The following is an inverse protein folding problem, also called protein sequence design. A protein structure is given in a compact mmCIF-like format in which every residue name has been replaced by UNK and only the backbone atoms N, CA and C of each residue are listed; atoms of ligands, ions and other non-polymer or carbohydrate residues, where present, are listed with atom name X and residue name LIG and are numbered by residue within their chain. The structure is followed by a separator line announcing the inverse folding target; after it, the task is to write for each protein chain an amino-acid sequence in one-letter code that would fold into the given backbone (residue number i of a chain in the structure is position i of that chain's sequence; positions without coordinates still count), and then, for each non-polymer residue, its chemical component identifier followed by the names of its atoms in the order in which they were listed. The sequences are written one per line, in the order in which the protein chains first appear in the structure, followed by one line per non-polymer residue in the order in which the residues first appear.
data_IF_925286759198
#
_entry.id   IF_925286759198
#
_cell.length_a   1.000
_cell.length_b   1.000
_cell.length_c   1.000
_cell.angle_alpha   90.00
_cell.angle_beta   90.00
_cell.angle_gamma   90.00
#
_symmetry.space_group_name_H-M   'P 1'
#
loop_
_entity.id
_entity.type
_entity.pdbx_description
1 polymer ?
#
# COMPACT_ATOMS: atom_id res chain seq x y z
N UNK A 1 -1.41 -33.00 5.15
CA UNK A 1 -2.07 -31.98 4.86
C UNK A 1 -2.61 -31.72 3.56
N UNK A 2 -4.00 -31.19 3.42
CA UNK A 2 -4.64 -30.70 2.42
C UNK A 2 -4.85 -29.80 2.61
N UNK A 3 -3.63 -28.62 1.91
CA UNK A 3 -4.23 -27.33 2.03
C UNK A 3 -3.68 -27.18 0.57
N UNK A 4 -4.20 -26.27 -0.65
CA UNK A 4 -3.94 -25.95 -1.51
C UNK A 4 -3.70 -24.27 -1.60
N UNK A 5 -2.74 -23.66 -2.01
CA UNK A 5 -2.33 -22.21 -2.46
C UNK A 5 -2.43 -22.64 -3.76
N UNK A 6 -3.42 -21.57 -4.03
CA UNK A 6 -2.85 -20.59 -5.40
C UNK A 6 -2.38 -19.73 -5.73
N UNK A 7 -0.85 -19.21 -5.93
CA UNK A 7 -0.97 -17.90 -6.24
C UNK A 7 -1.76 -17.04 -6.96
N UNK A 8 -2.07 -15.63 -6.33
CA UNK A 8 -2.78 -14.64 -6.72
C UNK A 8 -3.09 -13.48 -6.33
N UNK A 9 -2.99 -11.79 -7.40
CA UNK A 9 -2.52 -10.92 -6.75
C UNK A 9 -2.90 -10.90 -5.17
N UNK A 10 -1.98 -9.93 -4.62
CA UNK A 10 -2.27 -9.70 -3.17
C UNK A 10 -2.56 -7.99 -3.05
N UNK A 11 -3.89 -7.93 -2.53
CA UNK A 11 -4.17 -6.67 -2.36
C UNK A 11 -4.08 -5.68 -1.11
N UNK A 12 -2.60 -4.79 -0.75
CA UNK A 12 -2.61 -3.95 0.25
C UNK A 12 -4.14 -2.54 0.82
N UNK A 13 -4.54 -2.78 1.34
CA UNK A 13 -5.04 -1.79 2.19
C UNK A 13 -4.85 -0.76 3.06
N UNK A 14 -4.09 0.69 2.74
CA UNK A 14 -3.53 1.24 3.81
C UNK A 14 -4.54 2.04 3.80
N UNK A 15 -4.58 2.64 5.10
CA UNK A 15 -5.33 2.79 6.43
C UNK A 15 -4.58 4.09 6.47
N UNK A 16 -5.11 5.38 6.17
CA UNK A 16 -4.41 6.46 6.52
C UNK A 16 -5.44 8.02 7.65
N UNK A 17 -4.68 9.01 8.44
CA UNK A 17 -5.08 9.49 9.26
C UNK A 17 -4.91 10.98 9.57
N UNK A 18 -4.94 11.94 8.67
CA UNK A 18 -4.68 13.08 7.76
C UNK A 18 -4.91 14.19 8.65
N UNK A 19 -4.25 14.58 10.05
CA UNK A 19 -4.63 15.61 10.94
C UNK A 19 -4.19 16.81 10.22
N UNK A 20 -3.37 17.05 9.03
CA UNK A 20 -3.14 18.71 8.76
C UNK A 20 -4.67 18.97 7.91
N UNK A 21 -4.66 20.57 7.53
CA UNK A 21 -5.98 21.06 7.49
C UNK A 21 -5.92 21.15 5.74
N UNK A 22 -4.96 20.34 5.27
CA UNK A 22 -5.16 20.51 3.48
C UNK A 22 -4.70 19.09 3.22
N UNK A 23 -5.14 18.28 2.18
CA UNK A 23 -4.43 17.57 1.20
C UNK A 23 -2.64 17.47 1.14
N UNK A 24 -1.77 16.10 1.54
CA UNK A 24 -1.03 16.07 1.42
C UNK A 24 -0.91 15.01 0.19
N UNK A 25 0.50 14.82 0.13
CA UNK A 25 0.84 13.37 -1.24
C UNK A 25 1.57 12.41 -0.17
N UNK A 26 1.48 11.35 -0.26
CA UNK A 26 2.27 10.87 0.26
C UNK A 26 2.43 9.41 -0.32
N UNK A 27 4.05 8.82 -0.30
CA UNK A 27 3.81 7.35 -1.13
C UNK A 27 3.71 6.08 0.04
N UNK A 28 3.24 5.08 -0.70
CA UNK A 28 3.15 3.46 -0.28
C UNK A 28 4.48 2.88 -0.57
N UNK A 29 4.97 2.51 0.12
CA UNK A 29 6.42 1.24 -0.09
C UNK A 29 5.68 0.46 -0.39
N UNK A 30 6.48 0.07 -1.26
CA UNK A 30 5.59 -1.64 -1.58
C UNK A 30 6.86 -3.10 -2.02
N UNK A 31 7.28 -3.65 -0.89
CA UNK A 31 8.17 -4.78 -2.33
C UNK A 31 7.28 -5.69 -1.88
N UNK A 32 7.21 -6.07 -3.58
CA UNK A 32 7.06 -7.42 -4.20
C UNK A 32 8.00 -8.86 -3.90
N UNK A 33 7.60 -10.10 -4.35
CA UNK A 33 8.16 -10.81 -3.76
C UNK A 33 9.63 -11.02 -4.05
N UNK A 34 9.84 -10.85 -5.65
CA UNK A 34 11.24 -10.40 -6.15
C UNK A 34 12.67 -9.82 -5.69
N UNK A 35 11.36 -8.71 -4.59
CA UNK A 35 12.23 -7.08 -4.09
C UNK A 35 12.63 -6.42 -4.73
N UNK A 36 11.52 -6.04 -5.40
CA UNK A 36 10.95 -4.78 -6.21
C UNK A 36 10.48 -4.07 -5.18
N UNK A 37 11.23 -3.01 -5.13
CA UNK A 37 10.48 -1.74 -4.71
C UNK A 37 9.70 -0.96 -5.38
N UNK A 38 8.26 -0.38 -4.64
CA UNK A 38 7.88 0.06 -5.50
C UNK A 38 6.96 1.38 -4.90
N UNK A 39 7.31 2.84 -5.19
CA UNK A 39 6.67 3.81 -4.33
C UNK A 39 5.69 4.51 -5.43
N UNK A 40 4.24 4.28 -4.39
CA UNK A 40 3.10 4.35 -5.28
C UNK A 40 2.40 5.59 -4.61
N UNK A 41 2.60 7.04 -5.28
CA UNK A 41 2.21 8.18 -4.67
C UNK A 41 0.44 8.27 -4.65
N UNK A 42 0.11 9.14 -3.81
CA UNK A 42 -1.35 8.86 -3.61
C UNK A 42 -1.66 11.38 -3.29
N UNK A 43 -2.81 11.41 -3.18
CA UNK A 43 -2.96 12.36 -2.70
C UNK A 43 -3.82 11.86 -1.31
N UNK A 44 -3.59 12.86 -0.18
CA UNK A 44 -4.31 11.75 1.22
C UNK A 44 -5.25 13.50 1.75
N UNK A 45 -6.21 13.52 1.34
CA UNK A 45 -7.83 14.51 2.11
C UNK A 45 -7.24 14.67 3.59
N UNK A 46 -7.96 15.45 4.08
CA UNK A 46 -7.77 16.24 5.44
C UNK A 46 -8.77 15.03 6.25
N UNK A 47 -8.18 14.17 7.10
CA UNK A 47 -9.65 13.40 7.79
C UNK A 47 -9.09 12.04 7.94
N UNK A 48 -10.15 10.90 8.31
CA UNK A 48 -9.29 9.44 8.10
C UNK A 48 -9.97 8.85 6.49
N UNK A 49 -9.33 7.93 5.83
CA UNK A 49 -9.26 7.03 4.67
C UNK A 49 -8.86 6.14 4.46
N UNK A 50 -8.71 5.38 3.53
CA UNK A 50 -8.29 4.30 2.88
C UNK A 50 -7.87 4.22 1.12
N UNK A 51 -6.69 3.38 1.19
CA UNK A 51 -6.63 3.69 -0.61
C UNK A 51 -6.37 1.41 -0.76
N UNK A 52 -6.39 1.09 -1.73
CA UNK A 52 -6.39 0.01 -2.26
C UNK A 52 -5.01 -0.31 -3.41
N UNK A 53 -3.94 -0.51 -3.01
CA UNK A 53 -2.68 -1.40 -3.87
C UNK A 53 -2.83 -2.59 -4.12
N UNK A 54 -3.14 -2.87 -5.55
CA UNK A 54 -2.57 -3.59 -6.07
C UNK A 54 -1.09 -4.67 -6.28
N UNK A 55 -0.98 -5.19 -5.48
CA UNK A 55 0.11 -5.64 -5.25
C UNK A 55 0.43 -6.71 -6.08
N UNK A 56 1.45 -7.69 -6.97
CA UNK A 56 1.54 -8.92 -7.73
C UNK A 56 1.06 -10.24 -7.07
N UNK A 57 1.99 -11.00 -7.26
CA UNK A 57 1.06 -12.50 -6.24
C UNK A 57 1.78 -12.84 -5.42
N UNK A 58 2.89 -11.70 -5.01
CA UNK A 58 3.29 -11.32 -3.36
C UNK A 58 3.88 -10.21 -2.81
N UNK A 59 3.87 -9.70 -1.98
CA UNK A 59 4.75 -8.42 -1.61
C UNK A 59 4.30 -8.24 0.19
N UNK A 60 4.57 -7.35 0.20
CA UNK A 60 4.40 -6.62 1.82
C UNK A 60 4.64 -5.06 2.14
N UNK A 61 4.02 -3.87 2.40
CA UNK A 61 4.05 -2.95 2.99
C UNK A 61 4.84 -2.64 3.81
N UNK A 62 6.00 -1.74 3.35
CA UNK A 62 6.79 -1.34 4.45
C UNK A 62 6.69 -0.46 5.29
N UNK A 63 5.95 0.78 4.65
CA UNK A 63 6.15 2.25 4.92
C UNK A 63 5.47 3.09 4.34
N UNK A 64 4.77 4.15 4.94
CA UNK A 64 4.47 5.07 4.35
C UNK A 64 5.62 6.56 4.37
N UNK A 65 5.87 7.17 3.50
CA UNK A 65 6.87 8.25 2.93
C UNK A 65 6.58 9.53 2.55
N UNK A 66 6.77 10.40 2.25
CA UNK A 66 6.43 11.34 1.28
C UNK A 66 6.39 11.78 -0.11
N UNK A 67 5.72 12.25 -0.71
CA UNK A 67 5.92 12.16 -2.25
C UNK A 67 5.18 13.87 -2.28
#
# INVERSE_FOLDING_TARGET
MNFSYHPGPVTTTVYWNNHCNYTERAGAVITDHDGVMTTECFSVPRGTGHIKFQQGYSGYFENIDEC
#
